data_IF_902186380282
#
_entry.id   IF_902186380282
#
_cell.length_a   1.000
_cell.length_b   1.000
_cell.length_c   1.000
_cell.angle_alpha   90.00
_cell.angle_beta   90.00
_cell.angle_gamma   90.00
#
_symmetry.space_group_name_H-M   'P 1'
#
loop_
_entity.id
_entity.type
_entity.pdbx_description
1 polymer ?
#
# COMPACT_ATOMS: atom_id res chain seq x y z
N UNK A 1 -7.88 4.19 -27.18
CA UNK A 1 -7.92 4.68 -25.65
C UNK A 1 -8.83 5.67 -25.36
N UNK A 2 -9.76 5.92 -24.90
CA UNK A 2 -10.42 6.79 -24.72
C UNK A 2 -9.97 8.05 -23.90
N UNK A 3 -10.34 9.31 -24.59
CA UNK A 3 -9.54 10.15 -24.44
C UNK A 3 -9.92 10.56 -22.77
N UNK A 4 -10.52 9.71 -21.84
CA UNK A 4 -10.63 10.06 -20.10
C UNK A 4 -9.60 9.62 -19.79
N UNK A 5 -8.77 8.10 -19.78
CA UNK A 5 -7.61 8.34 -18.88
C UNK A 5 -6.26 8.35 -18.96
N UNK A 6 -5.94 9.56 -20.05
CA UNK A 6 -4.38 9.74 -20.05
C UNK A 6 -3.71 10.54 -18.78
N UNK A 7 -4.51 10.09 -17.62
CA UNK A 7 -3.84 10.00 -16.66
C UNK A 7 -3.73 8.82 -16.11
N UNK A 8 -3.80 7.65 -16.47
CA UNK A 8 -3.63 6.04 -16.03
C UNK A 8 -2.93 5.62 -17.14
N UNK A 9 -1.92 6.10 -17.67
CA UNK A 9 -0.60 4.90 -18.36
C UNK A 9 -0.02 4.30 -18.05
N UNK A 10 -0.33 3.01 -18.19
CA UNK A 10 0.53 1.62 -17.31
C UNK A 10 1.71 1.53 -18.07
N UNK A 11 2.05 2.41 -19.16
CA UNK A 11 3.42 2.12 -19.80
C UNK A 11 3.70 3.71 -19.69
N UNK A 12 5.29 3.60 -19.87
CA UNK A 12 6.16 5.38 -19.71
C UNK A 12 6.59 5.24 -20.48
N UNK A 13 6.81 6.32 -21.85
CA UNK A 13 8.39 6.75 -22.79
C UNK A 13 8.18 8.11 -22.75
N UNK A 14 9.05 8.45 -23.93
CA UNK A 14 9.33 9.93 -24.09
C UNK A 14 7.93 10.59 -25.06
N UNK A 15 6.96 9.86 -25.67
CA UNK A 15 5.76 10.10 -26.10
C UNK A 15 4.50 10.17 -25.06
N UNK A 16 4.78 9.35 -24.55
CA UNK A 16 3.60 9.27 -23.29
C UNK A 16 3.64 10.47 -22.33
N UNK A 17 4.90 10.74 -22.36
CA UNK A 17 5.42 11.37 -21.23
C UNK A 17 5.44 13.37 -21.39
N UNK A 18 5.55 13.30 -22.97
CA UNK A 18 5.24 14.34 -23.70
C UNK A 18 3.98 14.93 -23.73
N UNK A 19 2.83 13.54 -24.10
CA UNK A 19 1.19 13.82 -24.29
C UNK A 19 0.43 13.67 -22.51
N UNK A 20 1.28 13.82 -21.71
CA UNK A 20 0.75 13.95 -20.41
C UNK A 20 1.01 14.83 -19.97
N UNK A 21 2.46 15.57 -20.20
CA UNK A 21 2.66 17.34 -19.71
C UNK A 21 1.59 18.17 -20.13
N UNK A 22 1.44 17.93 -21.92
CA UNK A 22 0.89 18.27 -22.42
C UNK A 22 -0.71 18.82 -22.05
N UNK A 23 -1.54 17.26 -21.40
CA UNK A 23 -2.66 17.63 -21.03
C UNK A 23 -2.85 18.33 -19.47
N UNK A 24 -1.33 17.80 -18.88
CA UNK A 24 -1.61 18.33 -17.34
C UNK A 24 -1.77 19.70 -16.95
N UNK A 25 -0.98 20.39 -18.15
CA UNK A 25 -0.74 21.86 -18.38
C UNK A 25 -2.40 23.12 -17.99
N UNK A 26 -2.86 21.97 -19.05
CA UNK A 26 -4.00 22.71 -19.35
C UNK A 26 -5.40 21.99 -18.11
N UNK A 27 -5.03 21.55 -17.31
CA UNK A 27 -5.50 20.62 -15.91
C UNK A 27 -5.84 21.53 -14.68
N UNK A 28 -6.30 22.49 -15.06
CA UNK A 28 -5.90 23.95 -14.15
C UNK A 28 -6.11 23.71 -12.47
N UNK A 29 -7.13 22.75 -12.17
CA UNK A 29 -7.87 22.43 -10.62
C UNK A 29 -7.78 20.88 -10.18
N UNK A 30 -7.54 20.20 -11.32
CA UNK A 30 -7.36 19.00 -11.02
C UNK A 30 -5.77 18.16 -11.32
N UNK A 31 -4.79 19.06 -11.50
CA UNK A 31 -3.51 18.87 -11.89
C UNK A 31 -2.80 17.71 -11.22
N UNK A 32 -2.67 18.20 -9.00
CA UNK A 32 -2.63 17.68 -8.63
C UNK A 32 -2.73 15.97 -8.43
N UNK A 33 -4.18 15.84 -8.63
CA UNK A 33 -4.47 14.74 -8.70
C UNK A 33 -4.75 14.16 -9.59
N UNK A 34 -4.17 14.85 -10.69
CA UNK A 34 -3.52 13.69 -12.09
C UNK A 34 -2.07 12.98 -11.78
N UNK A 35 -1.36 14.18 -11.40
CA UNK A 35 0.16 13.72 -11.08
C UNK A 35 -0.05 12.20 -9.79
N UNK A 36 -0.60 12.68 -8.98
CA UNK A 36 -0.97 11.41 -8.24
C UNK A 36 -1.63 9.61 -8.32
N UNK A 37 -2.19 10.32 -9.25
CA UNK A 37 -3.80 8.97 -10.00
C UNK A 37 -2.32 8.37 -11.33
N UNK A 38 -1.30 9.34 -11.86
CA UNK A 38 -0.72 8.67 -12.85
C UNK A 38 0.56 8.20 -12.09
N UNK A 39 1.09 8.50 -11.01
CA UNK A 39 2.30 7.75 -10.88
C UNK A 39 1.52 6.73 -9.60
N UNK A 40 0.84 6.44 -8.93
CA UNK A 40 0.15 4.94 -8.48
C UNK A 40 0.05 3.73 -9.37
N UNK A 41 -0.32 4.73 -10.90
CA UNK A 41 -0.44 3.41 -11.69
C UNK A 41 0.83 3.32 -12.16
N UNK A 42 2.05 3.65 -12.16
CA UNK A 42 3.36 3.35 -12.36
C UNK A 42 3.60 2.81 -11.37
N UNK A 43 3.38 2.52 -10.12
CA UNK A 43 4.23 1.87 -9.23
C UNK A 43 5.51 0.58 -9.59
N UNK A 44 4.74 -0.28 -10.55
CA UNK A 44 5.07 -1.47 -10.69
C UNK A 44 6.18 -1.50 -11.67
N UNK A 45 5.57 -0.85 -12.72
CA UNK A 45 6.37 -0.73 -14.27
C UNK A 45 7.23 0.32 -14.25
N UNK A 46 7.09 1.21 -13.98
CA UNK A 46 8.17 2.86 -13.70
C UNK A 46 8.35 2.82 -12.12
N UNK A 47 9.10 2.46 -11.38
CA UNK A 47 8.99 3.12 -9.60
C UNK A 47 9.98 4.21 -9.61
N UNK A 48 10.85 4.57 -11.08
CA UNK A 48 11.17 5.93 -11.07
C UNK A 48 10.75 6.77 -11.58
N UNK A 49 9.84 6.66 -12.24
CA UNK A 49 8.85 7.60 -12.57
C UNK A 49 7.92 8.08 -11.78
N UNK A 50 7.36 7.20 -10.91
CA UNK A 50 6.47 7.35 -9.86
C UNK A 50 7.06 8.38 -9.24
N UNK A 51 8.38 8.00 -8.25
CA UNK A 51 8.92 8.84 -7.02
C UNK A 51 9.56 10.29 -7.69
N UNK A 52 9.54 10.23 -9.40
CA UNK A 52 9.66 11.76 -9.91
C UNK A 52 8.43 12.40 -9.79
N UNK A 53 7.38 11.98 -9.86
CA UNK A 53 5.79 12.32 -10.19
C UNK A 53 5.58 12.72 -8.72
N UNK A 54 5.44 12.09 -7.97
CA UNK A 54 5.46 12.18 -6.75
C UNK A 54 6.08 13.62 -5.52
N UNK A 55 7.55 13.98 -6.11
CA UNK A 55 8.39 14.43 -5.68
C UNK A 55 7.73 15.85 -6.36
N UNK A 56 7.31 16.01 -8.00
CA UNK A 56 6.78 16.94 -8.45
C UNK A 56 5.35 17.72 -7.87
N UNK A 57 4.53 16.46 -7.17
CA UNK A 57 3.42 16.89 -6.53
C UNK A 57 3.46 17.81 -5.43
N UNK A 58 4.42 17.19 -4.54
CA UNK A 58 4.80 17.83 -3.12
C UNK A 58 5.59 18.94 -3.74
N UNK A 59 6.26 18.95 -4.53
CA UNK A 59 6.99 20.62 -5.05
C UNK A 59 5.56 22.01 -5.16
N UNK A 60 4.63 21.23 -6.12
CA UNK A 60 3.82 22.18 -6.45
C UNK A 60 2.44 22.21 -6.11
N UNK A 61 2.03 20.76 -5.28
CA UNK A 61 0.62 20.75 -4.68
C UNK A 61 0.41 22.04 -4.14
N UNK A 62 -1.15 22.62 -4.24
CA UNK A 62 -2.21 23.45 -3.83
C UNK A 62 -2.52 23.51 -2.55
N UNK A 63 -3.07 21.74 -2.45
CA UNK A 63 -3.88 21.61 -0.56
C UNK A 63 -2.89 20.03 -0.74
N UNK A 64 -3.64 19.78 0.18
CA UNK A 64 -3.06 18.29 1.31
C UNK A 64 -3.64 17.24 1.02
N UNK A 65 -4.92 17.36 0.18
CA UNK A 65 -6.25 16.33 -0.47
C UNK A 65 -5.22 15.03 -0.64
N UNK A 66 -4.44 15.22 -1.85
CA UNK A 66 -3.59 13.63 -1.90
C UNK A 66 -2.61 13.12 -1.79
N UNK A 67 -2.28 14.02 -0.33
CA UNK A 67 -0.83 13.57 0.42
C UNK A 67 -0.75 12.50 0.80
N UNK A 68 -2.01 11.51 1.08
CA UNK A 68 -1.54 10.39 1.45
C UNK A 68 -1.41 9.25 0.85
N UNK A 69 -2.51 9.60 -0.80
CA UNK A 69 -2.36 8.93 -1.87
C UNK A 69 -1.08 8.74 -2.38
N UNK A 70 -0.37 10.10 -2.50
CA UNK A 70 1.32 10.67 -2.95
C UNK A 70 2.24 9.53 -1.87
N UNK A 71 2.29 9.76 -1.19
CA UNK A 71 2.83 8.98 -0.19
C UNK A 71 2.74 7.07 -0.28
N UNK A 72 1.85 7.25 0.02
CA UNK A 72 1.51 5.44 -0.87
C UNK A 72 1.92 5.23 -1.69
N UNK A 73 1.85 6.21 -3.69
CA UNK A 73 2.62 5.89 -4.44
C UNK A 73 3.72 6.01 -3.89
N UNK A 74 4.71 6.63 -3.66
CA UNK A 74 6.00 6.41 -2.93
C UNK A 74 6.21 5.38 -2.42
N UNK A 75 6.01 4.90 -1.33
CA UNK A 75 5.66 3.60 -0.44
C UNK A 75 5.92 2.53 -1.08
N UNK A 76 4.81 2.16 -2.57
CA UNK A 76 5.17 0.82 -3.47
C UNK A 76 6.05 1.42 -4.41
N UNK A 77 6.61 2.49 -4.82
CA UNK A 77 7.88 2.14 -5.85
C UNK A 77 8.97 1.88 -5.45
N UNK A 78 9.26 2.37 -3.87
CA UNK A 78 10.35 1.93 -3.26
C UNK A 78 10.00 0.30 -2.55
N UNK A 79 8.92 -0.19 -2.76
CA UNK A 79 8.67 -1.56 -2.51
C UNK A 79 9.41 -2.42 -3.89
N UNK A 80 9.03 -1.92 -5.03
CA UNK A 80 9.45 -2.62 -6.29
C UNK A 80 10.21 -2.30 -6.45
N UNK A 81 11.43 -0.92 -6.01
CA UNK A 81 12.72 -0.93 -6.00
C UNK A 81 13.29 -1.84 -4.95
N UNK A 82 12.78 -2.35 -3.98
CA UNK A 82 13.63 -3.24 -3.04
C UNK A 82 14.17 -2.55 -2.26
N UNK A 83 14.02 -0.95 -1.93
CA UNK A 83 14.71 -0.57 -1.16
C UNK A 83 13.85 -0.16 0.18
N UNK A 84 14.39 -1.94 1.22
CA UNK A 84 13.53 -1.56 2.68
C UNK A 84 13.71 -0.27 3.21
N UNK A 85 15.05 0.46 3.57
CA UNK A 85 15.12 1.59 4.29
C UNK A 85 14.07 2.64 3.81
N UNK A 86 14.10 2.94 2.56
CA UNK A 86 13.05 3.67 1.95
C UNK A 86 11.11 3.52 2.27
N UNK A 87 11.80 2.20 2.16
CA UNK A 87 10.05 1.73 2.58
C UNK A 87 9.33 1.93 3.74
N UNK A 88 10.31 1.55 4.47
CA UNK A 88 9.96 1.67 6.12
C UNK A 88 9.69 3.47 6.57
N UNK A 89 10.64 4.34 6.48
CA UNK A 89 10.38 5.73 6.28
C UNK A 89 9.05 6.32 5.62
N UNK A 90 8.81 5.75 4.37
CA UNK A 90 7.74 6.16 3.52
C UNK A 90 6.75 5.86 4.20
N UNK A 91 6.31 4.33 4.71
CA UNK A 91 5.26 4.04 5.74
C UNK A 91 4.86 4.71 6.95
N UNK A 92 6.21 5.19 7.38
CA UNK A 92 6.13 5.94 8.86
C UNK A 92 5.56 7.24 8.25
N UNK A 93 5.85 8.11 7.62
CA UNK A 93 5.46 9.22 6.56
C UNK A 93 4.01 9.10 6.47
N UNK A 94 3.62 8.19 5.90
CA UNK A 94 2.66 7.78 5.07
C UNK A 94 1.51 7.39 6.58
N UNK A 95 1.68 6.43 7.29
CA UNK A 95 0.87 6.71 8.57
C UNK A 95 0.81 8.25 9.39
N UNK A 96 1.64 8.80 9.66
CA UNK A 96 1.72 10.22 10.38
C UNK A 96 0.89 11.23 9.61
N UNK A 97 0.78 10.95 8.12
CA UNK A 97 0.23 11.92 7.39
C UNK A 97 -1.65 11.36 7.66
N UNK A 98 -2.28 10.23 7.72
CA UNK A 98 -3.19 9.58 7.67
C UNK A 98 -3.85 10.32 9.51
N UNK A 99 -2.66 10.12 10.32
CA UNK A 99 -3.29 10.67 11.32
C UNK A 99 -3.38 12.15 11.93
N UNK A 100 -3.25 13.18 10.62
CA UNK A 100 -3.17 14.32 10.10
C UNK A 100 -5.33 14.36 9.56
N UNK A 101 -5.26 13.41 8.70
CA UNK A 101 -6.47 13.57 7.32
C UNK A 101 -6.99 12.46 7.89
N UNK A 102 -7.78 12.16 8.82
CA UNK A 102 -8.50 10.95 9.46
C UNK A 102 -9.14 10.27 8.13
N UNK A 103 -10.07 11.24 7.46
CA UNK A 103 -10.81 10.71 6.35
C UNK A 103 -10.24 10.45 5.11
N UNK A 104 -9.05 10.23 5.25
CA UNK A 104 -7.68 10.23 3.87
C UNK A 104 -7.17 8.21 4.34
N UNK A 105 -7.97 7.25 4.88
CA UNK A 105 -7.13 6.33 4.92
C UNK A 105 -6.51 5.14 4.37
N UNK A 106 -5.39 4.16 4.33
CA UNK A 106 -5.32 3.28 3.49
C UNK A 106 -5.07 1.93 4.49
N UNK A 107 -4.49 0.67 3.52
CA UNK A 107 -4.41 -0.64 4.29
C UNK A 107 -2.78 -0.10 5.24
N UNK A 108 -2.25 1.05 5.41
CA UNK A 108 -0.50 1.55 5.41
C UNK A 108 -1.02 0.51 7.32
N UNK A 109 -1.65 0.17 7.71
CA UNK A 109 -1.82 0.27 8.87
C UNK A 109 -1.90 -1.55 9.39
N UNK A 110 -1.95 -2.39 8.30
CA UNK A 110 -1.67 -3.76 8.27
C UNK A 110 -0.79 -3.77 7.28
N UNK A 111 -0.46 -3.32 6.23
CA UNK A 111 0.49 -3.15 5.18
C UNK A 111 1.67 -3.35 5.90
N UNK A 112 2.06 -1.87 6.61
CA UNK A 112 3.53 -1.70 6.79
C UNK A 112 3.96 -2.73 7.92
N UNK A 113 3.05 -3.39 9.15
CA UNK A 113 3.28 -4.22 10.09
C UNK A 113 3.76 -5.72 9.54
N UNK A 114 2.64 -5.94 8.24
CA UNK A 114 3.00 -7.31 7.76
C UNK A 114 3.99 -6.94 6.60
N UNK A 115 4.87 -6.12 6.23
CA UNK A 115 6.33 -5.74 5.58
C UNK A 115 7.29 -6.14 6.53
N UNK A 116 7.01 -5.37 7.65
CA UNK A 116 7.74 -5.39 8.67
C UNK A 116 8.19 -6.85 9.03
N UNK A 117 7.19 -7.73 8.99
CA UNK A 117 7.13 -9.06 9.78
C UNK A 117 7.52 -10.07 9.08
N UNK A 118 7.55 -9.65 7.41
CA UNK A 118 7.84 -10.55 6.19
C UNK A 118 9.36 -10.61 5.85
N UNK A 119 10.19 -9.66 6.30
CA UNK A 119 11.21 -9.15 5.88
C UNK A 119 11.85 -8.80 7.27
N UNK A 120 11.36 -9.39 8.19
CA UNK A 120 12.41 -9.76 9.37
C UNK A 120 13.24 -8.44 10.06
N UNK A 121 12.25 -7.46 9.50
CA UNK A 121 13.32 -6.14 10.15
C UNK A 121 12.81 -6.02 12.04
N UNK A 122 13.60 -6.58 12.41
CA UNK A 122 13.56 -6.43 13.84
C UNK A 122 13.49 -5.46 14.57
N UNK A 123 14.32 -4.19 14.26
CA UNK A 123 14.29 -2.92 14.53
C UNK A 123 12.80 -2.44 14.70
N UNK A 124 11.96 -2.91 13.75
CA UNK A 124 10.86 -2.32 13.35
C UNK A 124 9.61 -2.82 13.98
N UNK A 125 9.92 -3.88 14.84
CA UNK A 125 9.22 -4.61 15.48
C UNK A 125 8.35 -4.08 16.65
N UNK A 126 8.53 -3.70 17.47
CA UNK A 126 7.69 -2.59 18.47
C UNK A 126 7.14 -1.43 18.07
N UNK A 127 7.14 -0.91 17.03
CA UNK A 127 6.81 0.06 16.54
C UNK A 127 5.50 -0.89 15.11
N UNK A 128 5.30 -1.75 14.79
CA UNK A 128 4.88 -2.47 13.80
C UNK A 128 3.56 -3.19 14.87
N UNK A 129 3.79 -3.98 15.96
CA UNK A 129 3.37 -4.29 16.84
C UNK A 129 2.13 -3.19 17.72
N UNK A 130 2.48 -1.73 18.00
CA UNK A 130 2.24 -0.46 18.01
C UNK A 130 1.31 -0.35 17.09
N UNK A 131 1.22 -0.27 15.88
CA UNK A 131 0.64 0.13 14.69
C UNK A 131 -0.88 -0.80 14.72
N UNK A 132 -0.23 -1.69 14.79
CA UNK A 132 -1.70 -3.22 14.99
C UNK A 132 -2.69 -3.01 16.15
N UNK A 133 -2.24 -2.77 17.53
CA UNK A 133 -2.74 -2.65 18.57
C UNK A 133 -3.89 -1.15 18.62
N UNK A 134 -3.35 -0.90 17.63
CA UNK A 134 -4.18 0.78 17.76
C UNK A 134 -4.94 0.94 16.55
N UNK A 135 -4.99 -0.26 15.98
CA UNK A 135 -5.81 -0.14 14.61
C UNK A 135 -6.57 -1.56 14.78
N UNK A 136 -6.73 -2.65 16.08
CA UNK A 136 -7.19 -3.65 16.44
C UNK A 136 -9.07 -4.01 15.62
N UNK A 137 -9.71 -2.65 15.45
CA UNK A 137 -10.98 -2.80 15.41
C UNK A 137 -10.89 -2.41 13.70
N UNK A 138 -10.13 -2.09 13.06
CA UNK A 138 -10.19 -1.62 11.82
C UNK A 138 -10.20 -2.55 10.68
N UNK A 139 -9.74 -3.94 11.11
CA UNK A 139 -9.74 -4.90 9.58
C UNK A 139 -10.76 -5.25 9.52
N UNK A 140 -11.58 -5.50 8.14
CA UNK A 140 -12.71 -5.44 7.60
C UNK A 140 -12.69 -6.78 6.23
N UNK A 141 -11.88 -6.39 5.67
CA UNK A 141 -11.51 -8.15 4.67
C UNK A 141 -10.91 -8.83 5.62
N UNK A 142 -10.85 -10.14 4.42
CA UNK A 142 -10.40 -11.44 5.21
C UNK A 142 -8.65 -11.07 4.97
N UNK A 143 -8.10 -10.61 3.81
CA UNK A 143 -6.77 -9.79 3.57
C UNK A 143 -6.01 -8.82 4.76
N UNK A 144 -7.03 -8.36 5.16
CA UNK A 144 -6.68 -7.41 6.41
C UNK A 144 -6.11 -8.23 7.67
N UNK A 145 -7.27 -8.82 7.86
CA UNK A 145 -7.46 -10.03 8.92
C UNK A 145 -6.08 -10.68 8.69
N UNK A 146 -6.19 -11.23 7.67
CA UNK A 146 -5.00 -12.24 6.89
C UNK A 146 -3.19 -11.53 7.34
N UNK A 147 -3.36 -10.40 7.05
CA UNK A 147 -2.14 -9.65 7.44
C UNK A 147 -2.14 -9.26 9.00
N UNK A 148 -2.83 -8.60 9.72
CA UNK A 148 -2.75 -8.05 10.85
C UNK A 148 -2.64 -9.57 11.83
N UNK A 149 -2.81 -10.57 11.72
CA UNK A 149 -2.74 -11.81 12.47
C UNK A 149 -1.39 -12.56 11.73
N UNK A 150 -0.83 -12.27 10.71
CA UNK A 150 0.29 -12.90 10.06
C UNK A 150 1.32 -11.91 10.75
N UNK A 151 1.50 -11.14 10.55
CA UNK A 151 2.10 -10.05 11.52
C UNK A 151 2.72 -9.74 12.74
N UNK A 152 1.60 -10.34 13.53
CA UNK A 152 1.93 -10.49 15.29
C UNK A 152 2.04 -11.76 15.52
N UNK A 153 1.87 -13.01 14.77
CA UNK A 153 2.19 -14.19 14.71
C UNK A 153 3.73 -14.40 14.41
N UNK A 154 4.44 -13.87 13.59
CA UNK A 154 6.06 -13.82 12.94
C UNK A 154 6.41 -13.03 14.06
N UNK A 155 5.58 -11.51 14.72
CA UNK A 155 6.84 -10.81 15.38
C UNK A 155 6.93 -11.40 16.40
N UNK A 156 5.79 -12.04 17.14
CA UNK A 156 5.60 -13.01 18.87
C UNK A 156 6.14 -13.70 18.63
N UNK A 157 6.25 -14.62 17.60
CA UNK A 157 6.79 -16.35 17.80
C UNK A 157 4.99 -16.51 18.17
N UNK A 158 3.74 -16.53 18.09
CA UNK A 158 2.37 -16.84 18.47
C UNK A 158 1.72 -17.82 18.05
N UNK A 159 1.37 -18.48 18.31
CA UNK A 159 0.31 -19.99 17.79
C UNK A 159 -0.73 -19.82 17.28
N UNK A 160 -1.55 -18.98 18.04
CA UNK A 160 -2.84 -18.59 17.98
C UNK A 160 -2.97 -17.76 17.25
N UNK A 161 -2.22 -16.18 16.56
CA UNK A 161 -2.08 -15.61 15.65
C UNK A 161 -2.24 -16.19 14.45
N UNK A 162 -0.77 -17.18 14.09
CA UNK A 162 -0.93 -18.01 13.22
C UNK A 162 -2.24 -18.50 12.92
N UNK A 163 -2.80 -19.54 13.71
CA UNK A 163 -3.98 -20.19 13.06
C UNK A 163 -4.76 -19.49 12.69
N UNK A 164 -5.16 -17.72 13.61
CA UNK A 164 -6.25 -16.62 12.61
C UNK A 164 -5.78 -16.14 11.39
N UNK A 165 -4.70 -16.42 11.47
CA UNK A 165 -4.29 -15.67 10.16
C UNK A 165 -4.81 -16.77 8.78
N UNK A 166 -4.00 -18.33 8.88
CA UNK A 166 -4.90 -19.26 8.34
C UNK A 166 -6.13 -19.57 7.97
N UNK A 167 -7.14 -19.34 8.94
CA UNK A 167 -8.05 -19.39 9.32
C UNK A 167 -8.76 -18.04 8.19
N UNK A 168 -8.28 -17.03 7.66
CA UNK A 168 -8.64 -15.53 7.28
C UNK A 168 -8.43 -16.12 5.44
N UNK A 169 -6.96 -16.98 5.46
CA UNK A 169 -6.58 -17.29 4.12
C UNK A 169 -7.51 -18.32 3.37
N UNK A 170 -8.43 -18.69 4.10
CA UNK A 170 -8.89 -20.15 3.65
C UNK A 170 -10.54 -19.18 2.88
N UNK A 171 -10.65 -18.02 3.67
CA UNK A 171 -12.16 -17.29 2.99
C UNK A 171 -11.77 -17.43 1.44
N UNK A 172 -12.68 -17.66 0.63
CA UNK A 172 -12.95 -17.80 -0.65
C UNK A 172 -14.21 -16.51 -1.08
N UNK A 173 -14.83 -16.15 -0.06
CA UNK A 173 -16.09 -14.57 -0.73
C UNK A 173 -15.52 -13.94 0.38
N UNK A 174 -15.77 -12.76 0.11
CA UNK A 174 -15.44 -11.51 0.60
C UNK A 174 -17.15 -11.09 1.00
N UNK A 175 -17.30 -10.54 1.92
CA UNK A 175 -18.64 -10.23 2.64
C UNK A 175 -19.44 -9.05 1.79
N UNK A 176 -18.75 -8.32 0.42
CA UNK A 176 -19.39 -7.71 -0.53
C UNK A 176 -20.17 -8.81 -1.36
N UNK A 177 -21.34 -8.05 -1.40
CA UNK A 177 -22.67 -8.70 -2.05
C UNK A 177 -22.17 -8.95 -3.59
N UNK A 178 -21.59 -7.60 -4.02
CA UNK A 178 -21.24 -7.59 -5.61
C UNK A 178 -19.96 -7.79 -6.03
N UNK A 179 -18.94 -7.79 -4.99
CA UNK A 179 -17.43 -8.15 -5.49
C UNK A 179 -16.89 -8.72 -4.21
N UNK A 180 -17.22 -9.96 -4.62
CA UNK A 180 -17.12 -11.43 -3.64
C UNK A 180 -15.58 -11.79 -3.28
N UNK A 181 -14.54 -11.35 -4.57
CA UNK A 181 -13.29 -11.68 -5.40
C UNK A 181 -12.45 -10.28 -4.04
N UNK A 182 -12.89 -9.42 -3.52
CA UNK A 182 -12.27 -8.27 -3.05
C UNK A 182 -11.79 -8.42 -1.72
N UNK A 183 -10.43 -8.23 -1.52
CA UNK A 183 -9.91 -8.27 -0.28
C UNK A 183 -9.73 -9.44 0.02
N UNK A 184 -9.52 -10.32 -0.89
CA UNK A 184 -8.89 -12.18 -0.20
C UNK A 184 -7.97 -12.36 -0.03
N UNK A 185 -7.10 -13.26 0.01
CA UNK A 185 -6.24 -13.32 0.46
C UNK A 185 -5.47 -14.18 -0.60
N UNK A 186 -4.53 -13.52 -2.04
CA UNK A 186 -4.06 -14.06 -3.03
C UNK A 186 -3.01 -14.88 -2.64
N UNK A 187 -2.26 -15.92 -4.06
CA UNK A 187 -1.34 -16.49 -4.19
C UNK A 187 0.07 -15.90 -3.53
N UNK A 188 0.49 -14.71 -3.69
CA UNK A 188 1.28 -13.78 -3.27
C UNK A 188 2.02 -13.63 -2.31
N UNK A 189 0.91 -14.44 -0.91
CA UNK A 189 1.03 -14.58 0.26
C UNK A 189 1.47 -16.15 0.40
N UNK A 190 1.81 -16.72 -0.61
CA UNK A 190 2.04 -18.84 -0.33
C UNK A 190 3.37 -19.23 0.82
N UNK A 191 3.81 -18.39 0.59
CA UNK A 191 5.39 -18.58 1.14
C UNK A 191 5.09 -18.08 2.93
N UNK A 192 4.42 -16.67 3.13
CA UNK A 192 4.16 -16.58 4.28
C UNK A 192 2.80 -17.41 4.87
N UNK A 193 1.92 -17.96 4.30
CA UNK A 193 1.28 -19.11 4.45
C UNK A 193 2.01 -20.35 5.03
N UNK A 194 2.92 -20.72 4.47
CA UNK A 194 4.37 -21.85 4.71
C UNK A 194 4.77 -21.73 6.45
N UNK A 195 5.10 -20.51 6.37
CA UNK A 195 5.59 -20.11 7.26
C UNK A 195 4.63 -19.92 8.90
N UNK A 196 3.83 -19.88 8.80
CA UNK A 196 2.51 -19.45 9.52
C UNK A 196 1.65 -21.48 9.86
N UNK A 197 1.57 -21.82 8.30
CA UNK A 197 1.70 -23.53 9.40
C UNK A 197 2.92 -24.17 9.91
N UNK A 198 3.85 -23.70 10.16
CA UNK A 198 4.74 -24.39 10.51
C UNK A 198 4.91 -23.43 12.20
N UNK A 199 4.63 -22.37 12.17
CA UNK A 199 4.18 -22.06 13.85
C UNK A 199 3.11 -22.10 14.23
N UNK A 200 1.71 -22.83 13.81
CA UNK A 200 0.72 -23.41 14.08
C UNK A 200 0.59 -24.61 14.60
N UNK A 201 1.82 -25.74 14.27
CA UNK A 201 2.09 -26.75 14.61
C UNK A 201 2.89 -26.91 16.27
#
# INVERSE_FOLDING_TARGET
MSNYDWYRNKVWNDEIETQFYLKLKRSRSQRDQYLVIQALTLTETNPKVTLRLVQEYFETRKNTFDDVRALLARTYAYITLSDIERVVRSYRELLACEMKLPNHTTGAYVDYPFFVATKGIEQEYANAVCVLRKNSDRPVFPLEFFKWHAAMALINQERNHAISALEAAKVNRSGFRFHQDVGLVGKEHTETIKQLCELST
#
